data_IF_571968118950
#
_entry.id   IF_571968118950
#
_cell.length_a   1.000
_cell.length_b   1.000
_cell.length_c   1.000
_cell.angle_alpha   90.00
_cell.angle_beta   90.00
_cell.angle_gamma   90.00
#
_symmetry.space_group_name_H-M   'P 1'
#
loop_
_entity.id
_entity.type
_entity.pdbx_description
1 polymer ?
#
# COMPACT_ATOMS: atom_id res chain seq x y z
N UNK A 1 -0.34 4.08 -7.78
CA UNK A 1 0.94 3.25 -8.30
C UNK A 1 2.11 3.79 -7.45
N UNK A 2 3.20 2.86 -6.60
CA UNK A 2 4.06 3.46 -5.59
C UNK A 2 5.36 2.78 -5.95
N UNK A 3 6.54 3.35 -5.34
CA UNK A 3 7.64 2.51 -5.12
C UNK A 3 7.78 1.35 -3.63
N UNK A 4 7.89 0.51 -3.25
CA UNK A 4 8.33 -0.49 -2.27
C UNK A 4 8.19 0.80 -0.92
N UNK A 5 7.57 0.23 0.27
CA UNK A 5 7.74 1.28 1.38
C UNK A 5 7.03 2.44 1.38
N UNK A 6 6.51 2.96 0.08
CA UNK A 6 6.43 4.37 -0.34
C UNK A 6 4.47 4.37 0.24
N UNK A 7 3.99 3.72 1.53
CA UNK A 7 2.92 3.70 2.14
C UNK A 7 1.68 3.56 1.07
N UNK A 8 1.53 2.71 -0.12
CA UNK A 8 0.24 1.75 -0.43
C UNK A 8 -0.31 1.02 0.31
N UNK A 9 0.28 0.59 0.90
CA UNK A 9 -0.99 -0.21 1.92
C UNK A 9 -1.38 0.10 2.79
N UNK A 10 -0.70 1.20 3.44
CA UNK A 10 -1.42 2.54 4.22
C UNK A 10 -2.39 2.94 4.17
N UNK A 11 -1.91 3.60 2.50
CA UNK A 11 -3.28 4.36 1.73
C UNK A 11 -4.24 3.23 1.68
N UNK A 12 -4.31 2.41 1.28
CA UNK A 12 -5.29 0.88 1.52
C UNK A 12 -6.23 0.62 2.18
N UNK A 13 -5.49 0.69 3.83
CA UNK A 13 -5.71 0.63 5.16
C UNK A 13 -6.97 1.74 5.10
N UNK A 14 -6.56 3.15 5.18
CA UNK A 14 -7.38 4.21 5.26
C UNK A 14 -8.21 4.29 4.30
N UNK A 15 -8.16 4.18 3.13
CA UNK A 15 -9.22 4.25 1.93
C UNK A 15 -10.50 2.68 2.25
N UNK A 16 -9.85 2.18 2.91
CA UNK A 16 -10.80 0.84 3.23
C UNK A 16 -11.94 1.15 4.31
N UNK A 17 -11.25 1.34 5.46
CA UNK A 17 -11.50 2.08 6.73
C UNK A 17 -12.64 3.14 6.27
N UNK A 18 -12.65 4.58 5.36
CA UNK A 18 -13.10 5.12 4.92
C UNK A 18 -14.47 4.76 4.14
N UNK A 19 -14.43 3.89 3.20
CA UNK A 19 -15.41 3.28 2.75
C UNK A 19 -16.77 2.35 3.62
N UNK A 20 -15.83 1.62 4.17
CA UNK A 20 -16.62 1.11 5.25
C UNK A 20 -17.13 1.73 6.68
N UNK A 21 -16.94 2.83 6.68
CA UNK A 21 -17.88 3.75 7.67
C UNK A 21 -18.83 4.75 6.73
N UNK A 22 -18.76 4.93 5.29
CA UNK A 22 -19.97 5.53 4.59
C UNK A 22 -20.66 4.28 4.52
N UNK A 23 -20.49 3.13 5.06
CA UNK A 23 -21.75 1.89 4.52
C UNK A 23 -21.57 1.13 3.49
N UNK A 24 -20.22 1.13 2.66
CA UNK A 24 -19.83 0.17 1.89
C UNK A 24 -19.31 -0.77 2.33
N UNK A 25 -19.80 -2.36 2.22
CA UNK A 25 -18.72 -3.50 2.18
C UNK A 25 -17.52 -3.84 1.30
N UNK A 26 -16.45 -3.90 1.78
CA UNK A 26 -15.12 -4.06 1.36
C UNK A 26 -14.58 -5.79 1.29
N UNK A 27 -14.45 -6.17 -0.38
CA UNK A 27 -13.34 -7.08 0.00
C UNK A 27 -12.05 -6.90 -0.30
N UNK A 28 -11.34 -7.29 0.69
CA UNK A 28 -10.17 -6.69 0.48
C UNK A 28 -8.94 -8.10 -0.03
N UNK A 29 -8.34 -8.24 -0.72
CA UNK A 29 -7.35 -9.24 -1.07
C UNK A 29 -6.21 -8.52 -1.48
N UNK A 30 -4.85 -9.32 -0.86
CA UNK A 30 -3.50 -8.98 -0.57
C UNK A 30 -2.84 -10.20 -1.12
N UNK A 31 -1.54 -9.60 -2.00
CA UNK A 31 -0.45 -10.68 -2.58
C UNK A 31 0.47 -10.14 -2.63
N UNK A 32 1.62 -10.59 -2.46
CA UNK A 32 3.12 -10.34 -2.03
C UNK A 32 3.41 -11.81 -2.77
N UNK A 33 5.19 -11.41 -2.83
CA UNK A 33 6.19 -12.19 -3.48
C UNK A 33 5.92 -14.01 -2.79
N UNK A 34 5.77 -13.90 -1.30
CA UNK A 34 5.22 -15.28 -0.55
C UNK A 34 3.78 -15.73 -0.99
N UNK A 35 2.98 -14.76 -1.33
CA UNK A 35 1.69 -15.41 -1.33
C UNK A 35 1.04 -14.71 -2.84
N UNK A 36 1.62 -15.05 -3.61
CA UNK A 36 1.42 -14.80 -5.10
C UNK A 36 0.49 -15.11 -5.90
N UNK A 37 -0.82 -15.96 -5.43
CA UNK A 37 -1.80 -16.74 -5.64
C UNK A 37 -3.69 -16.18 -4.73
N UNK A 38 -4.51 -15.81 -5.72
CA UNK A 38 -5.27 -16.07 -4.38
C UNK A 38 -5.77 -17.48 -4.72
N UNK A 39 -6.07 -17.76 -3.12
CA UNK A 39 -6.65 -19.26 -3.18
C UNK A 39 -8.01 -19.66 -3.10
N UNK A 40 -8.60 -20.82 -2.65
CA UNK A 40 -9.99 -21.53 -3.26
C UNK A 40 -11.21 -20.53 -2.55
N UNK A 41 -10.85 -20.42 -0.82
CA UNK A 41 -11.43 -19.25 -0.28
C UNK A 41 -11.78 -17.84 -1.33
N UNK A 42 -10.43 -17.11 -1.16
CA UNK A 42 -10.35 -15.86 -1.95
C UNK A 42 -11.16 -15.63 -3.61
N UNK A 43 -11.02 -17.15 -3.95
CA UNK A 43 -11.63 -17.11 -5.71
C UNK A 43 -12.84 -17.51 -5.06
N UNK A 44 -13.73 -18.15 -4.36
CA UNK A 44 -15.34 -18.27 -4.00
C UNK A 44 -15.29 -17.15 -3.32
N UNK A 45 -15.25 -16.00 -2.52
CA UNK A 45 -15.44 -14.77 -1.95
C UNK A 45 -15.74 -13.66 -3.14
N UNK A 46 -14.92 -13.87 -4.33
CA UNK A 46 -14.84 -12.82 -5.64
C UNK A 46 -16.10 -13.27 -5.96
N UNK A 47 -16.10 -14.51 -6.34
CA UNK A 47 -17.49 -14.79 -6.92
C UNK A 47 -18.93 -14.06 -6.58
N UNK A 48 -18.97 -13.71 -5.20
CA UNK A 48 -19.77 -12.88 -4.18
C UNK A 48 -19.86 -11.61 -4.42
N UNK A 49 -18.98 -10.78 -4.86
CA UNK A 49 -18.64 -9.68 -4.22
C UNK A 49 -19.35 -8.68 -5.31
N UNK A 50 -20.70 -8.66 -6.18
CA UNK A 50 -21.28 -7.97 -6.94
C UNK A 50 -21.80 -6.40 -5.90
N UNK A 51 -21.90 -6.65 -4.60
CA UNK A 51 -22.28 -5.76 -4.02
C UNK A 51 -21.30 -4.58 -3.03
N UNK A 52 -20.02 -5.62 -3.30
CA UNK A 52 -18.87 -4.82 -2.75
C UNK A 52 -17.97 -4.27 -3.10
N UNK A 53 -17.16 -3.13 -2.85
CA UNK A 53 -16.00 -2.79 -3.56
C UNK A 53 -14.64 -3.86 -3.26
N UNK A 54 -14.02 -4.37 -4.17
CA UNK A 54 -12.84 -5.08 -4.26
C UNK A 54 -11.94 -4.29 -3.95
N UNK A 55 -11.06 -4.51 -3.11
CA UNK A 55 -9.36 -3.88 -3.03
C UNK A 55 -8.41 -5.28 -3.31
N UNK A 56 -7.60 -4.90 -4.51
CA UNK A 56 -6.78 -5.90 -4.73
C UNK A 56 -5.04 -5.31 -4.63
N UNK A 57 -4.11 -5.38 -3.50
CA UNK A 57 -2.78 -4.88 -3.42
C UNK A 57 -2.27 -5.87 -4.04
N UNK A 58 -0.99 -5.46 -4.97
CA UNK A 58 -0.30 -6.35 -5.28
C UNK A 58 -0.64 -6.97 -6.21
N UNK A 59 -1.70 -6.25 -7.53
CA UNK A 59 -2.39 -7.19 -8.54
C UNK A 59 -1.24 -7.67 -10.00
N UNK A 60 0.02 -7.01 -10.00
CA UNK A 60 1.01 -7.28 -10.47
C UNK A 60 1.52 -8.79 -10.27
N UNK A 61 1.48 -9.61 -9.16
CA UNK A 61 1.63 -10.75 -8.81
C UNK A 61 0.83 -11.99 -9.44
N UNK A 62 -0.95 -11.54 -9.77
CA UNK A 62 -1.19 -12.33 -10.60
C UNK A 62 -0.58 -12.71 -11.80
N UNK A 63 -0.71 -14.26 -12.00
CA UNK A 63 -0.31 -14.66 -13.71
C UNK A 63 -1.11 -14.10 -14.84
N UNK A 64 -1.15 -14.40 -15.77
CA UNK A 64 -2.37 -13.87 -17.17
C UNK A 64 -3.99 -14.35 -16.46
N UNK A 65 -3.71 -15.66 -16.60
CA UNK A 65 -5.14 -16.72 -16.41
C UNK A 65 -6.13 -16.30 -15.11
N UNK A 66 -4.91 -16.19 -13.92
CA UNK A 66 -5.59 -15.54 -12.88
C UNK A 66 -5.68 -14.25 -12.63
N UNK A 67 -5.18 -13.27 -13.58
CA UNK A 67 -5.52 -12.03 -13.80
C UNK A 67 -6.75 -11.58 -14.92
N UNK A 68 -6.87 -12.46 -15.69
CA UNK A 68 -8.14 -12.40 -16.62
C UNK A 68 -9.36 -12.79 -15.72
N UNK A 69 -9.09 -13.99 -15.10
CA UNK A 69 -10.40 -14.53 -14.55
C UNK A 69 -10.74 -13.95 -12.94
N UNK A 70 -10.06 -13.01 -12.35
CA UNK A 70 -10.00 -11.78 -11.68
C UNK A 70 -10.84 -10.84 -11.70
N UNK A 71 -10.43 -10.55 -12.96
CA UNK A 71 -11.11 -8.82 -14.14
C UNK A 71 -13.15 -9.07 -14.41
N UNK A 72 -12.75 -10.74 -14.79
CA UNK A 72 -14.01 -11.68 -14.97
C UNK A 72 -14.99 -11.26 -13.91
N UNK A 73 -14.67 -11.72 -12.70
CA UNK A 73 -15.08 -11.97 -11.75
C UNK A 73 -15.45 -10.71 -11.19
N UNK A 74 -14.79 -9.48 -10.89
CA UNK A 74 -14.75 -8.24 -10.48
C UNK A 74 -15.29 -7.61 -11.38
N UNK A 75 -16.13 -7.96 -12.68
CA UNK A 75 -16.97 -6.66 -13.53
C UNK A 75 -18.22 -6.51 -13.36
N UNK A 76 -18.99 -7.12 -12.05
CA UNK A 76 -20.33 -6.45 -11.50
C UNK A 76 -20.03 -6.32 -10.32
N UNK A 77 -18.87 -6.07 -9.23
CA UNK A 77 -18.56 -5.40 -8.33
C UNK A 77 -19.23 -3.73 -8.19
N UNK A 78 -19.16 -3.55 -6.78
CA UNK A 78 -19.89 -2.13 -6.69
C UNK A 78 -18.26 -1.32 -7.01
N UNK A 79 -17.28 -1.59 -6.65
CA UNK A 79 -16.13 -0.69 -6.97
C UNK A 79 -15.05 -1.26 -7.37
N UNK A 80 -13.87 -1.64 -7.94
CA UNK A 80 -12.67 -1.79 -8.23
C UNK A 80 -11.71 -1.24 -7.83
N UNK A 81 -10.64 -1.82 -6.98
CA UNK A 81 -9.31 -0.77 -6.72
C UNK A 81 -8.47 -1.61 -6.47
N UNK A 82 -7.37 -1.40 -7.23
CA UNK A 82 -6.10 -2.08 -6.99
C UNK A 82 -4.81 -1.21 -6.86
N UNK A 83 -3.98 -2.00 -6.18
CA UNK A 83 -2.67 -1.23 -5.97
C UNK A 83 -1.68 -2.01 -6.79
N UNK A 84 -0.71 -1.13 -7.44
CA UNK A 84 0.48 -1.86 -8.33
C UNK A 84 1.73 -1.10 -8.22
N UNK A 85 2.63 -1.70 -8.30
CA UNK A 85 4.51 -1.18 -9.10
C UNK A 85 4.43 -0.43 -10.48
N UNK A 86 4.14 -1.19 -11.50
CA UNK A 86 3.95 -0.97 -12.73
C UNK A 86 2.51 -0.28 -13.41
N UNK A 87 2.95 0.76 -14.13
CA UNK A 87 1.92 1.03 -15.15
C UNK A 87 0.97 -0.14 -15.47
N UNK A 88 -0.31 0.29 -15.76
CA UNK A 88 -1.57 -0.67 -16.13
C UNK A 88 -2.60 0.11 -16.78
N UNK A 89 -3.31 -1.03 -17.40
CA UNK A 89 -4.46 -0.32 -18.62
C UNK A 89 -5.61 0.04 -17.72
N UNK A 90 -6.13 0.09 -16.51
CA UNK A 90 -6.83 0.95 -15.81
C UNK A 90 -6.33 2.77 -15.63
N UNK A 91 -7.38 3.38 -15.21
CA UNK A 91 -6.96 4.45 -15.05
C UNK A 91 -6.58 4.43 -13.91
N UNK A 92 -4.99 5.41 -13.40
CA UNK A 92 -4.99 5.64 -12.77
C UNK A 92 -5.37 6.63 -11.94
N UNK A 93 -6.00 6.25 -10.41
CA UNK A 93 -6.49 6.51 -9.83
C UNK A 93 -5.41 7.78 -8.78
N UNK A 94 -4.43 7.38 -8.53
CA UNK A 94 -3.28 7.93 -7.15
C UNK A 94 -1.73 7.28 -7.64
N UNK A 95 -0.75 8.53 -7.45
CA UNK A 95 0.35 7.84 -7.32
C UNK A 95 0.98 8.64 -6.26
N UNK A 96 1.41 7.74 -5.61
CA UNK A 96 2.63 8.19 -4.28
C UNK A 96 4.04 7.95 -4.69
N UNK A 97 4.04 9.55 -5.42
CA UNK A 97 5.93 9.72 -5.38
C UNK A 97 6.44 9.62 -3.78
N UNK A 98 6.79 8.79 -2.80
CA UNK A 98 8.00 9.25 -1.53
C UNK A 98 8.82 10.32 -2.38
N UNK A 99 8.64 11.82 -1.07
CA UNK A 99 9.73 12.48 -0.69
C UNK A 99 10.27 13.04 0.55
N UNK A 100 11.55 13.70 0.51
CA UNK A 100 12.29 13.42 1.89
C UNK A 100 11.36 14.56 2.35
N UNK A 101 10.06 15.77 2.16
CA UNK A 101 9.33 16.54 2.98
C UNK A 101 8.40 15.31 3.47
N UNK A 102 7.52 14.70 3.03
CA UNK A 102 6.92 13.19 3.38
C UNK A 102 7.56 12.91 4.86
N UNK A 103 8.67 12.44 4.26
CA UNK A 103 9.19 11.57 5.56
C UNK A 103 9.09 12.57 6.90
N UNK A 104 9.97 13.93 6.70
CA UNK A 104 10.15 14.64 7.15
C UNK A 104 8.83 14.92 8.07
N UNK A 105 7.77 15.53 7.59
CA UNK A 105 6.30 15.88 8.07
C UNK A 105 5.90 13.89 8.96
N UNK A 106 6.42 12.67 8.27
CA UNK A 106 6.04 12.20 9.13
C UNK A 106 6.43 11.64 10.23
N UNK A 107 7.73 11.64 11.06
CA UNK A 107 8.64 11.97 11.97
C UNK A 107 8.21 13.16 12.64
N UNK A 108 8.00 14.19 12.35
CA UNK A 108 7.67 15.59 13.31
C UNK A 108 6.30 15.26 13.67
N UNK A 109 5.23 14.24 12.98
CA UNK A 109 4.06 13.60 13.64
C UNK A 109 4.06 12.35 14.63
N UNK A 110 4.74 12.05 13.92
CA UNK A 110 5.28 10.28 14.97
C UNK A 110 6.43 10.07 16.24
N UNK A 111 7.41 11.50 16.13
CA UNK A 111 7.91 11.58 17.24
C UNK A 111 8.37 13.08 17.01
N UNK A 112 7.79 14.33 17.35
CA UNK A 112 8.47 15.55 16.94
C UNK A 112 9.21 15.82 17.95
N UNK A 113 9.60 15.36 18.96
CA UNK A 113 10.93 15.82 19.99
C UNK A 113 12.05 15.11 19.42
N UNK A 114 11.99 13.67 18.48
CA UNK A 114 12.94 13.16 18.38
C UNK A 114 13.35 14.02 16.86
N UNK A 115 13.09 15.29 16.16
CA UNK A 115 13.06 15.18 14.24
C UNK A 115 13.97 16.15 14.39
N UNK A 116 14.78 16.87 15.43
CA UNK A 116 15.75 17.97 15.44
C UNK A 116 16.91 16.78 15.23
N UNK A 117 17.23 15.92 16.68
CA UNK A 117 18.28 14.71 16.01
C UNK A 117 18.15 14.08 15.00
N UNK A 118 17.21 13.49 14.77
CA UNK A 118 17.19 12.55 13.34
C UNK A 118 17.61 13.35 12.16
N UNK A 119 16.94 14.87 11.76
CA UNK A 119 17.30 15.55 10.73
C UNK A 119 18.16 15.78 10.15
N UNK A 120 19.72 15.93 10.47
CA UNK A 120 20.99 15.84 10.04
C UNK A 120 21.41 14.93 9.32
N UNK A 121 20.59 13.15 9.81
CA UNK A 121 20.90 12.00 9.20
C UNK A 121 20.04 11.64 8.10
N UNK A 122 18.89 12.10 8.12
CA UNK A 122 17.76 11.96 6.81
C UNK A 122 18.27 12.03 5.51
N UNK A 123 18.69 12.82 4.93
CA UNK A 123 19.48 13.38 3.33
C UNK A 123 20.47 12.11 3.30
N UNK A 124 21.17 11.59 4.34
CA UNK A 124 21.78 10.37 3.73
C UNK A 124 21.51 8.85 3.78
N UNK A 125 20.37 8.94 5.06
CA UNK A 125 19.15 7.72 4.90
C UNK A 125 18.48 7.72 3.93
N UNK A 126 17.91 8.82 2.95
CA UNK A 126 17.54 8.94 2.18
C UNK A 126 17.72 8.49 0.35
N UNK A 127 19.08 8.48 0.43
CA UNK A 127 19.66 8.10 -0.46
C UNK A 127 20.19 7.04 -0.10
N UNK A 128 20.65 6.30 0.57
CA UNK A 128 20.86 4.69 1.22
C UNK A 128 20.05 4.03 0.73
N UNK A 129 18.50 4.46 1.26
CA UNK A 129 16.99 3.42 1.13
C UNK A 129 16.52 3.74 -0.13
N UNK A 130 16.69 4.73 -1.16
CA UNK A 130 16.19 5.00 -2.33
C UNK A 130 14.78 5.41 -2.13
N UNK A 131 14.40 6.57 -1.32
CA UNK A 131 13.58 6.81 -0.77
C UNK A 131 12.45 5.82 0.21
N UNK A 132 13.00 5.21 0.18
CA UNK A 132 12.00 3.81 0.83
C UNK A 132 11.77 4.15 2.36
N UNK A 133 10.66 5.04 2.38
CA UNK A 133 9.85 5.67 3.80
C UNK A 133 10.18 4.38 5.05
N UNK A 134 9.75 3.28 4.44
CA UNK A 134 9.31 2.42 5.66
C UNK A 134 10.43 2.50 6.24
N UNK A 135 11.98 2.00 5.59
CA UNK A 135 13.09 1.57 5.89
C UNK A 135 13.60 2.53 6.88
N UNK A 136 13.84 3.70 5.76
CA UNK A 136 14.06 5.12 6.87
C UNK A 136 13.71 4.97 8.07
N UNK A 137 12.14 5.11 8.57
CA UNK A 137 11.69 5.54 9.47
C UNK A 137 11.65 4.30 10.83
N UNK A 138 12.26 2.99 10.40
CA UNK A 138 13.18 1.50 11.03
C UNK A 138 14.21 1.89 11.23
N UNK A 139 14.77 2.90 10.92
CA UNK A 139 16.24 3.39 11.24
C UNK A 139 16.40 3.78 11.85
N UNK A 140 15.53 4.88 11.89
CA UNK A 140 15.61 6.48 12.88
C UNK A 140 14.66 5.43 13.87
N UNK A 141 13.68 4.61 14.05
CA UNK A 141 13.35 3.57 15.79
C UNK A 141 14.56 2.93 16.29
N UNK A 142 15.42 2.37 15.99
CA UNK A 142 17.08 1.95 16.06
C UNK A 142 17.93 3.17 16.62
N UNK A 143 17.59 4.37 15.96
CA UNK A 143 18.64 5.20 16.39
C UNK A 143 18.24 6.04 17.76
N UNK A 144 16.82 5.96 17.67
CA UNK A 144 16.07 6.61 19.00
C UNK A 144 16.75 5.37 20.16
N UNK A 145 16.09 4.63 19.91
CA UNK A 145 16.59 3.32 20.59
C UNK A 145 17.83 3.40 21.42
N UNK A 146 19.07 3.84 20.63
CA UNK A 146 20.53 3.38 21.45
C UNK A 146 20.89 4.84 21.80
N UNK A 147 19.76 6.31 21.48
CA UNK A 147 20.49 7.57 22.30
C UNK A 147 20.24 7.59 23.96
N UNK A 148 19.45 6.28 24.21
CA UNK A 148 18.99 5.99 25.75
C UNK A 148 20.07 5.54 26.27
#
# INVERSE_FOLDING_TARGET
MAPHGAGKSTFMDAFQTRLETSGHSVLRLFLNQESNKLDNIQWQMLEHSQQQVVMLDGEEQLGYLSRRRFYQLTQNCSGLLISRHKPAKLPQLFSLEPDIQLLTTSIDRLAPEHLSQLRPMLSEWWREHDGNIREILLRCYDSVQNLK
#
